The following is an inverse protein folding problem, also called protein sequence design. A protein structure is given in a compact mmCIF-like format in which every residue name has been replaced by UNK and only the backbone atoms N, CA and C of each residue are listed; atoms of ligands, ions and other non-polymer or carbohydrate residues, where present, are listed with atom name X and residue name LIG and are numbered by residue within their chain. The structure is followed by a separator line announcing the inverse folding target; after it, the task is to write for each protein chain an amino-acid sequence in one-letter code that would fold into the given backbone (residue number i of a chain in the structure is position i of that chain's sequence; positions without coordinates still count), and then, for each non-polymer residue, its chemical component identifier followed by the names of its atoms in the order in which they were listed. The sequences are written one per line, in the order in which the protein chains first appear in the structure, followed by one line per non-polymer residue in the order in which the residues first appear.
data_IF_160394635959
#
_entry.id   IF_160394635959
#
_cell.length_a   1.000
_cell.length_b   1.000
_cell.length_c   1.000
_cell.angle_alpha   90.00
_cell.angle_beta   90.00
_cell.angle_gamma   90.00
#
_symmetry.space_group_name_H-M   'P 1'
#
loop_
_entity.id
_entity.type
_entity.pdbx_description
1 polymer ?
#
# COMPACT_ATOMS: atom_id res chain seq x y z
N UNK A 1 -48.30 70.29 70.38
CA UNK A 1 -48.14 69.96 69.00
C UNK A 1 -47.99 70.76 67.84
N UNK A 2 -46.57 70.66 67.05
CA UNK A 2 -47.27 71.78 66.16
C UNK A 2 -46.02 70.81 65.07
N UNK A 3 -47.42 70.69 64.45
CA UNK A 3 -46.83 69.44 63.01
C UNK A 3 -46.49 70.74 62.04
N UNK A 4 -44.91 70.87 61.86
CA UNK A 4 -44.04 71.37 60.98
C UNK A 4 -43.92 70.79 59.65
N UNK A 5 -44.96 71.15 58.91
CA UNK A 5 -45.48 70.34 57.73
C UNK A 5 -44.29 70.95 56.69
N UNK A 6 -43.10 69.68 55.95
CA UNK A 6 -42.02 69.83 55.65
C UNK A 6 -42.06 70.24 54.24
N UNK A 7 -41.63 71.47 54.09
CA UNK A 7 -41.72 72.16 52.83
C UNK A 7 -40.70 71.34 51.67
N UNK A 8 -39.81 71.09 52.37
CA UNK A 8 -38.70 70.06 50.86
C UNK A 8 -39.27 68.85 50.48
N UNK A 9 -40.75 67.94 51.32
CA UNK A 9 -41.33 66.99 50.64
C UNK A 9 -42.52 68.34 49.87
N UNK A 10 -43.20 69.07 50.28
CA UNK A 10 -43.70 69.45 49.17
C UNK A 10 -43.22 69.84 48.02
N UNK A 11 -41.97 70.83 47.49
CA UNK A 11 -41.69 70.85 46.66
C UNK A 11 -41.14 69.85 45.72
N UNK A 12 -40.69 68.12 46.35
CA UNK A 12 -40.72 67.07 45.92
C UNK A 12 -41.65 66.40 45.39
N UNK A 13 -42.97 66.67 46.00
CA UNK A 13 -44.34 66.06 45.62
C UNK A 13 -45.11 66.77 44.06
N UNK A 14 -44.09 68.61 44.40
CA UNK A 14 -44.55 69.64 43.39
C UNK A 14 -43.58 69.20 42.01
N UNK A 15 -42.50 69.10 42.31
CA UNK A 15 -41.84 69.06 41.12
C UNK A 15 -42.02 67.37 40.20
N UNK A 16 -42.47 66.24 41.16
CA UNK A 16 -42.56 65.10 40.68
C UNK A 16 -44.08 65.52 39.49
N UNK A 17 -45.33 65.88 40.25
CA UNK A 17 -46.57 66.56 39.85
C UNK A 17 -46.10 66.99 38.84
N UNK A 18 -44.97 68.05 38.39
CA UNK A 18 -44.93 69.01 37.13
C UNK A 18 -44.00 68.10 36.38
N UNK A 19 -43.55 66.95 36.61
CA UNK A 19 -42.77 66.19 35.55
C UNK A 19 -43.70 65.17 34.97
N UNK A 20 -44.95 64.81 36.07
CA UNK A 20 -45.47 63.83 34.84
C UNK A 20 -45.96 64.85 34.49
N UNK A 21 -47.05 66.41 34.31
CA UNK A 21 -48.04 66.90 33.56
C UNK A 21 -46.83 67.49 32.40
N UNK A 22 -45.65 67.53 32.74
CA UNK A 22 -44.91 67.71 31.30
C UNK A 22 -44.59 66.58 30.37
N UNK A 23 -44.19 65.58 30.75
CA UNK A 23 -43.61 64.22 30.34
C UNK A 23 -44.77 63.22 30.60
N UNK A 24 -45.58 62.68 29.25
CA UNK A 24 -45.92 61.51 29.23
C UNK A 24 -44.98 59.90 29.17
N UNK A 25 -45.74 58.86 29.48
CA UNK A 25 -45.21 57.70 29.78
C UNK A 25 -43.74 57.18 28.76
N UNK A 26 -43.77 57.64 27.56
CA UNK A 26 -42.87 57.58 26.45
C UNK A 26 -41.95 57.89 27.00
N UNK A 27 -42.21 59.63 27.67
CA UNK A 27 -40.83 60.66 27.83
C UNK A 27 -40.44 59.95 28.98
N UNK A 28 -40.96 59.62 29.98
CA UNK A 28 -39.88 58.87 31.26
C UNK A 28 -39.56 57.72 30.61
N UNK A 29 -39.70 56.75 29.74
CA UNK A 29 -39.30 55.65 29.42
C UNK A 29 -37.73 56.11 28.66
N UNK A 30 -37.99 57.10 27.80
CA UNK A 30 -36.66 57.54 27.09
C UNK A 30 -35.54 58.33 27.87
N UNK A 31 -35.91 59.26 29.20
CA UNK A 31 -35.18 59.67 30.44
C UNK A 31 -34.90 58.51 31.07
N UNK A 32 -35.34 57.18 31.14
CA UNK A 32 -34.82 56.08 32.45
C UNK A 32 -33.56 55.26 31.31
N UNK A 33 -34.11 55.55 30.28
CA UNK A 33 -32.92 54.63 29.28
C UNK A 33 -31.88 55.71 29.14
N UNK A 34 -31.62 57.28 29.09
CA UNK A 34 -31.17 57.68 29.26
C UNK A 34 -30.03 57.94 30.37
N UNK A 35 -30.75 57.75 31.03
CA UNK A 35 -30.37 57.76 32.53
C UNK A 35 -29.66 56.05 32.80
N UNK A 36 -30.02 54.98 32.35
CA UNK A 36 -29.47 53.67 32.15
C UNK A 36 -27.88 53.14 31.10
N UNK A 37 -28.17 54.50 30.14
CA UNK A 37 -26.80 54.63 29.02
C UNK A 37 -25.84 55.43 29.83
N UNK A 38 -26.09 56.43 30.23
CA UNK A 38 -25.33 57.45 31.50
C UNK A 38 -24.63 56.89 32.04
N UNK A 39 -25.35 55.53 33.11
CA UNK A 39 -24.76 55.39 33.91
C UNK A 39 -23.88 54.00 33.76
N UNK A 40 -23.85 53.17 32.48
CA UNK A 40 -23.32 52.57 31.24
C UNK A 40 -21.82 52.94 31.14
N UNK A 41 -21.62 54.17 30.48
CA UNK A 41 -20.87 54.70 30.35
C UNK A 41 -20.07 55.18 31.13
N UNK A 42 -20.56 55.66 32.47
CA UNK A 42 -19.75 55.77 33.48
C UNK A 42 -19.22 54.93 34.45
N UNK A 43 -19.84 53.69 34.45
CA UNK A 43 -19.19 53.05 34.97
C UNK A 43 -18.05 51.67 33.61
N UNK A 44 -18.25 52.20 32.26
CA UNK A 44 -16.86 51.66 31.51
C UNK A 44 -15.72 52.81 31.18
N UNK A 45 -16.17 54.14 31.88
CA UNK A 45 -15.20 55.23 32.06
C UNK A 45 -14.38 55.19 33.14
N UNK A 46 -15.00 54.61 34.47
CA UNK A 46 -14.66 54.13 35.40
C UNK A 46 -13.56 52.89 35.65
N UNK A 47 -13.85 51.77 34.79
CA UNK A 47 -13.39 51.03 34.38
C UNK A 47 -12.21 51.12 33.82
N UNK A 48 -12.13 51.95 33.04
CA UNK A 48 -10.69 52.46 31.73
C UNK A 48 -10.15 53.52 32.77
N UNK A 49 -10.56 54.60 33.68
CA UNK A 49 -9.74 55.23 34.41
C UNK A 49 -8.83 54.56 35.79
N UNK A 50 -10.11 53.30 36.65
CA UNK A 50 -9.45 52.68 37.98
C UNK A 50 -8.46 52.26 37.47
N UNK A 51 -7.30 51.88 36.62
CA UNK A 51 -6.02 51.23 36.79
C UNK A 51 -5.18 52.70 37.28
N UNK A 52 -5.29 53.91 36.38
CA UNK A 52 -5.03 54.74 36.59
C UNK A 52 -4.78 55.40 38.06
N UNK A 53 -6.15 55.68 38.61
CA UNK A 53 -6.55 56.18 40.01
C UNK A 53 -5.64 55.50 41.26
N UNK A 54 -5.44 53.51 40.94
CA UNK A 54 -5.24 52.87 41.67
C UNK A 54 -3.58 53.13 41.53
N UNK A 55 -2.81 52.91 40.44
CA UNK A 55 -1.20 53.61 39.84
C UNK A 55 -1.30 55.06 41.47
N UNK A 56 -1.91 56.08 40.97
CA UNK A 56 -1.91 57.27 41.61
C UNK A 56 -1.50 57.22 42.79
N UNK A 57 -2.55 56.31 43.75
CA UNK A 57 -2.99 56.42 45.12
C UNK A 57 -2.05 55.74 45.08
N UNK A 58 -1.45 54.91 45.12
CA UNK A 58 -0.18 53.75 45.23
C UNK A 58 1.23 54.41 45.05
N UNK A 59 1.80 55.74 44.40
CA UNK A 59 2.46 56.09 44.41
C UNK A 59 2.42 57.02 45.70
N UNK A 60 1.18 57.77 45.82
CA UNK A 60 0.97 58.69 47.06
C UNK A 60 0.98 58.11 48.45
N UNK A 61 0.54 56.89 48.27
CA UNK A 61 0.66 56.12 49.96
C UNK A 61 2.49 55.51 50.27
N UNK A 62 2.85 54.98 48.93
CA UNK A 62 4.58 54.63 49.49
C UNK A 62 5.43 55.64 49.61
N UNK A 63 5.09 56.43 48.54
CA UNK A 63 6.12 57.61 48.82
C UNK A 63 6.35 58.66 49.91
N UNK A 64 4.51 58.71 50.96
CA UNK A 64 4.12 59.38 52.03
C UNK A 64 4.99 58.21 53.05
N UNK A 65 5.14 56.71 52.66
CA UNK A 65 5.32 56.06 54.03
C UNK A 65 7.01 55.70 53.69
N UNK A 66 7.87 55.68 52.81
CA UNK A 66 8.88 55.53 52.29
C UNK A 66 10.31 56.34 52.01
N UNK A 67 9.37 57.33 51.37
CA UNK A 67 9.81 58.65 50.33
C UNK A 67 9.67 58.08 49.12
N UNK A 68 10.66 58.95 48.55
CA UNK A 68 10.69 59.21 46.75
C UNK A 68 11.60 57.26 46.57
N UNK A 69 12.97 57.37 47.26
CA UNK A 69 13.21 56.13 46.96
C UNK A 69 12.48 55.25 47.55
N UNK A 70 11.91 55.07 48.25
CA UNK A 70 10.92 53.50 48.12
C UNK A 70 10.14 53.26 47.25
N UNK A 71 9.52 54.70 46.59
CA UNK A 71 9.02 54.04 45.62
C UNK A 71 9.42 53.89 44.29
N UNK A 72 10.71 54.21 43.86
CA UNK A 72 11.93 53.58 42.73
C UNK A 72 11.98 52.57 43.09
N UNK A 73 12.38 52.01 44.32
CA UNK A 73 13.03 50.69 44.53
C UNK A 73 11.45 49.62 44.37
N UNK A 74 10.24 49.79 44.67
CA UNK A 74 9.03 49.27 44.51
C UNK A 74 8.77 49.15 42.75
N UNK A 75 9.07 50.59 42.24
CA UNK A 75 8.98 50.36 40.86
C UNK A 75 9.93 49.14 40.18
N UNK A 76 10.96 49.30 40.42
CA UNK A 76 12.27 48.45 39.73
C UNK A 76 11.91 46.88 40.24
N UNK A 77 11.82 46.76 41.14
CA UNK A 77 11.00 45.09 41.73
C UNK A 77 10.03 45.13 40.74
N UNK A 78 8.98 45.70 40.95
CA UNK A 78 7.46 45.67 40.11
C UNK A 78 8.02 45.18 38.57
N UNK A 79 8.58 46.04 38.04
CA UNK A 79 9.25 46.17 36.62
C UNK A 79 9.72 44.59 36.09
N UNK A 80 10.90 44.70 37.39
CA UNK A 80 11.65 43.06 37.50
C UNK A 80 11.09 41.76 37.11
N UNK A 81 9.93 41.69 38.38
CA UNK A 81 9.37 41.00 38.25
C UNK A 81 8.09 40.54 36.66
N UNK A 82 7.70 41.62 36.30
CA UNK A 82 6.95 41.68 35.49
C UNK A 82 8.19 40.93 34.33
N UNK A 83 9.20 41.32 34.00
CA UNK A 83 10.46 41.18 32.79
C UNK A 83 10.17 39.87 32.89
N UNK A 84 11.01 39.42 34.28
CA UNK A 84 11.02 37.98 34.27
C UNK A 84 9.84 37.18 34.15
N UNK A 85 8.72 37.11 34.61
CA UNK A 85 7.53 36.83 34.25
C UNK A 85 7.15 36.56 32.44
N UNK A 86 7.39 37.71 31.74
CA UNK A 86 7.27 37.53 30.43
C UNK A 86 8.11 36.96 29.56
N UNK A 87 9.82 37.48 29.99
CA UNK A 87 10.95 36.14 29.82
C UNK A 87 11.16 34.98 29.56
N UNK A 88 10.30 34.39 31.19
CA UNK A 88 10.30 32.96 31.43
C UNK A 88 8.84 32.43 30.68
N UNK A 89 7.95 33.26 30.32
CA UNK A 89 6.84 32.94 29.18
C UNK A 89 7.32 32.55 27.75
N UNK A 90 8.13 33.88 27.12
CA UNK A 90 8.79 33.68 25.74
C UNK A 90 9.92 32.13 25.62
N UNK A 91 10.57 32.29 27.05
CA UNK A 91 11.46 30.84 26.97
C UNK A 91 10.42 29.20 26.88
N UNK A 92 9.47 29.35 27.76
CA UNK A 92 8.77 28.14 27.89
C UNK A 92 8.16 28.16 26.60
N UNK A 93 7.55 29.46 25.66
CA UNK A 93 6.99 29.18 24.61
C UNK A 93 8.14 29.01 23.27
N UNK A 94 9.39 28.95 23.11
CA UNK A 94 10.27 29.78 22.42
C UNK A 94 10.46 27.67 22.65
N UNK A 95 10.97 27.33 23.97
CA UNK A 95 12.01 25.86 24.12
C UNK A 95 10.23 24.77 23.35
N UNK A 96 8.60 25.42 23.59
CA UNK A 96 7.76 24.77 22.63
C UNK A 96 7.98 24.70 21.71
N UNK A 97 8.04 25.33 21.32
CA UNK A 97 7.93 25.73 19.15
C UNK A 97 9.38 25.24 18.81
N UNK A 98 10.37 25.14 19.52
CA UNK A 98 11.86 24.56 19.17
C UNK A 98 11.69 22.51 19.47
N UNK A 99 10.75 22.19 20.29
CA UNK A 99 10.53 20.85 20.70
C UNK A 99 9.53 20.65 19.18
N UNK A 100 8.34 21.40 18.80
CA UNK A 100 7.77 21.10 18.00
C UNK A 100 8.30 20.76 16.82
N UNK A 101 9.08 21.88 16.04
CA UNK A 101 9.86 21.72 14.76
C UNK A 101 10.86 20.59 15.06
N UNK A 102 11.44 19.83 15.78
CA UNK A 102 12.10 19.12 15.86
C UNK A 102 11.62 17.80 15.72
N UNK A 103 10.58 17.67 16.50
CA UNK A 103 9.21 16.64 16.11
C UNK A 103 8.80 16.24 14.78
N UNK A 104 8.59 17.90 13.88
CA UNK A 104 7.83 17.91 12.73
C UNK A 104 9.82 17.45 11.96
N UNK A 105 10.72 17.75 12.38
CA UNK A 105 11.89 17.24 11.31
C UNK A 105 11.94 16.01 10.82
N UNK A 106 12.16 15.28 12.52
CA UNK A 106 11.98 13.22 12.61
C UNK A 106 10.78 12.98 12.13
N UNK A 107 9.59 13.72 12.30
CA UNK A 107 8.61 12.87 11.28
C UNK A 107 8.53 13.00 9.69
N UNK A 108 9.35 14.15 8.93
CA UNK A 108 9.62 14.09 8.04
C UNK A 108 10.58 13.14 7.24
N UNK A 109 11.83 13.37 8.41
CA UNK A 109 12.35 12.34 8.17
C UNK A 109 11.89 10.85 7.66
N UNK A 110 11.28 10.58 9.03
CA UNK A 110 10.68 8.94 8.82
C UNK A 110 10.26 8.78 7.72
N UNK A 111 9.18 9.87 7.40
CA UNK A 111 8.40 10.05 5.28
C UNK A 111 9.07 9.76 4.29
N UNK A 112 10.25 10.26 4.80
CA UNK A 112 11.38 10.10 3.08
C UNK A 112 12.15 9.01 3.19
N UNK A 113 11.88 8.77 4.66
CA UNK A 113 12.60 6.58 4.52
C UNK A 113 11.90 5.97 4.32
N UNK A 114 10.81 6.26 4.28
CA UNK A 114 9.16 5.25 4.17
C UNK A 114 9.12 5.45 2.70
N UNK A 115 9.03 6.37 2.13
CA UNK A 115 8.67 6.64 0.48
C UNK A 115 10.10 6.16 -0.41
N UNK A 116 11.30 6.06 0.13
CA UNK A 116 11.93 5.91 -0.20
C UNK A 116 12.16 4.08 -0.22
N UNK A 117 11.66 3.68 0.39
CA UNK A 117 10.99 1.81 0.77
C UNK A 117 10.51 1.55 -0.21
N UNK A 118 9.12 2.22 -0.19
CA UNK A 118 7.99 2.14 -1.04
C UNK A 118 8.33 2.30 -2.42
N UNK A 119 9.01 2.99 -3.06
CA UNK A 119 9.71 3.17 -4.55
C UNK A 119 10.64 1.89 -4.53
N UNK A 120 11.24 1.71 -3.94
CA UNK A 120 12.16 0.24 -3.89
C UNK A 120 11.91 -0.84 -4.06
N UNK A 121 10.68 -1.08 -3.58
CA UNK A 121 9.71 -2.24 -3.42
C UNK A 121 8.84 -2.10 -4.73
N UNK A 122 8.41 -0.94 -5.02
CA UNK A 122 7.75 -0.66 -6.67
C UNK A 122 8.39 -1.01 -7.44
N UNK A 123 9.94 -1.14 -7.64
CA UNK A 123 10.89 -1.15 -8.62
C UNK A 123 11.30 -2.81 -8.00
N UNK A 124 11.38 -3.21 -7.50
CA UNK A 124 11.00 -4.88 -7.31
C UNK A 124 10.45 -5.69 -7.64
N UNK A 125 9.16 -5.40 -7.50
CA UNK A 125 8.10 -5.95 -8.21
C UNK A 125 7.76 -5.77 -9.81
N UNK A 126 8.09 -4.58 -10.22
CA UNK A 126 8.19 -4.00 -11.38
C UNK A 126 9.53 -5.31 -11.88
N UNK A 127 10.67 -5.53 -11.49
CA UNK A 127 11.62 -5.84 -12.24
C UNK A 127 11.07 -7.95 -12.06
N UNK A 128 10.64 -8.18 -11.00
CA UNK A 128 9.85 -9.52 -10.74
C UNK A 128 8.28 -9.76 -11.72
N UNK A 129 7.93 -8.64 -12.32
CA UNK A 129 6.66 -9.00 -13.24
C UNK A 129 7.39 -9.33 -14.62
N UNK A 130 8.46 -8.49 -14.87
CA UNK A 130 9.06 -8.33 -16.19
C UNK A 130 9.85 -9.52 -16.05
N UNK A 131 10.18 -10.65 -15.32
CA UNK A 131 10.83 -11.71 -15.47
C UNK A 131 10.05 -12.93 -15.36
N UNK A 132 9.29 -12.80 -14.11
CA UNK A 132 7.72 -13.42 -14.53
C UNK A 132 7.28 -13.58 -16.11
N UNK A 133 6.78 -12.53 -16.83
CA UNK A 133 7.07 -12.69 -18.13
C UNK A 133 7.37 -13.03 -19.26
N UNK A 134 9.00 -13.00 -18.63
CA UNK A 134 10.21 -13.56 -19.52
C UNK A 134 9.55 -15.28 -19.60
N UNK A 135 9.68 -15.34 -18.04
CA UNK A 135 9.50 -17.25 -17.94
C UNK A 135 8.12 -17.32 -18.47
N UNK A 136 7.34 -16.51 -18.41
CA UNK A 136 5.89 -17.44 -19.23
C UNK A 136 6.13 -17.25 -20.53
N UNK A 137 6.81 -16.77 -21.44
CA UNK A 137 6.49 -16.39 -22.78
C UNK A 137 8.08 -17.67 -23.25
N UNK A 138 8.84 -17.86 -22.24
CA UNK A 138 9.89 -19.03 -22.40
C UNK A 138 8.97 -20.74 -22.36
N UNK A 139 8.09 -20.71 -21.16
CA UNK A 139 7.63 -21.82 -21.01
C UNK A 139 6.48 -22.22 -21.63
N UNK A 140 5.92 -21.02 -22.38
CA UNK A 140 4.84 -21.16 -23.56
C UNK A 140 5.64 -21.46 -25.29
N UNK A 141 6.74 -20.91 -25.06
CA UNK A 141 7.37 -21.66 -25.89
C UNK A 141 7.90 -22.99 -26.17
N UNK A 142 8.31 -23.15 -24.83
CA UNK A 142 9.24 -24.39 -24.51
C UNK A 142 7.65 -25.24 -25.11
N UNK A 143 6.44 -24.96 -24.00
CA UNK A 143 5.63 -26.22 -24.39
C UNK A 143 4.81 -26.47 -25.95
N UNK A 144 4.66 -25.27 -26.73
CA UNK A 144 4.58 -25.49 -28.22
C UNK A 144 5.42 -26.00 -28.85
N UNK A 145 6.88 -26.33 -28.33
CA UNK A 145 7.61 -26.72 -28.94
C UNK A 145 7.71 -28.35 -28.85
N UNK A 146 7.40 -28.65 -27.50
CA UNK A 146 7.11 -30.11 -27.17
C UNK A 146 5.90 -30.71 -27.75
N UNK A 147 4.85 -30.02 -27.42
CA UNK A 147 3.41 -30.25 -27.66
C UNK A 147 3.93 -30.99 -29.73
N UNK A 148 4.19 -29.96 -30.54
CA UNK A 148 5.04 -30.00 -31.91
C UNK A 148 6.02 -31.35 -31.81
N UNK A 149 6.88 -31.48 -31.00
CA UNK A 149 7.69 -32.64 -31.62
C UNK A 149 6.93 -34.09 -30.38
N UNK A 150 6.03 -34.23 -29.76
CA UNK A 150 5.31 -35.06 -29.53
C UNK A 150 4.59 -35.31 -30.25
N UNK A 151 3.54 -34.64 -31.27
CA UNK A 151 2.77 -34.56 -32.39
C UNK A 151 3.13 -35.42 -33.59
N UNK A 152 4.84 -35.06 -33.62
CA UNK A 152 5.65 -35.53 -34.64
C UNK A 152 6.23 -36.93 -34.40
N UNK A 153 6.56 -37.44 -33.13
CA UNK A 153 6.83 -38.65 -32.79
C UNK A 153 5.75 -39.61 -32.87
N UNK A 154 4.68 -38.70 -32.21
CA UNK A 154 3.09 -39.89 -32.13
C UNK A 154 2.53 -40.09 -33.96
N UNK A 155 3.25 -39.38 -34.96
CA UNK A 155 2.51 -39.05 -36.16
C UNK A 155 3.73 -40.58 -36.79
N UNK A 156 4.89 -40.40 -36.26
CA UNK A 156 6.01 -41.50 -36.69
C UNK A 156 5.75 -42.98 -36.24
N UNK A 157 5.48 -42.97 -34.90
CA UNK A 157 4.92 -44.51 -34.11
C UNK A 157 3.66 -44.89 -34.70
N UNK A 158 2.58 -43.94 -35.50
CA UNK A 158 1.77 -44.36 -36.04
C UNK A 158 1.43 -45.00 -37.49
N UNK A 159 2.18 -43.86 -38.39
CA UNK A 159 3.07 -44.54 -39.26
C UNK A 159 3.99 -45.93 -39.29
N UNK A 160 4.81 -46.05 -38.21
CA UNK A 160 5.52 -47.55 -38.13
C UNK A 160 4.56 -48.02 -37.61
N UNK A 161 3.66 -48.23 -37.02
CA UNK A 161 2.19 -49.18 -36.36
C UNK A 161 1.65 -49.84 -38.11
N UNK A 162 1.30 -48.77 -38.35
CA UNK A 162 0.90 -48.89 -39.66
C UNK A 162 1.22 -49.63 -40.95
N UNK A 163 2.66 -49.97 -40.91
CA UNK A 163 3.62 -50.39 -41.92
C UNK A 163 3.91 -51.85 -41.17
N UNK A 164 3.87 -52.04 -40.10
CA UNK A 164 3.98 -53.27 -38.83
C UNK A 164 2.48 -54.27 -39.24
N UNK A 165 1.30 -53.51 -39.40
CA UNK A 165 0.12 -54.06 -39.89
C UNK A 165 0.18 -54.97 -41.08
N UNK A 166 0.27 -53.69 -41.57
CA UNK A 166 0.31 -54.03 -43.14
C UNK A 166 1.36 -55.63 -43.41
N UNK A 167 2.68 -55.22 -42.78
CA UNK A 167 3.70 -56.52 -43.33
C UNK A 167 3.26 -57.59 -42.26
N UNK A 168 2.89 -57.45 -41.50
CA UNK A 168 2.26 -58.81 -41.15
C UNK A 168 1.04 -59.62 -41.36
N UNK A 169 0.03 -58.42 -42.31
CA UNK A 169 -1.00 -59.08 -43.19
C UNK A 169 -0.29 -59.76 -44.56
N UNK A 170 0.61 -59.03 -44.91
CA UNK A 170 1.18 -59.56 -46.15
C UNK A 170 2.19 -60.97 -45.59
N UNK A 171 2.39 -61.30 -44.73
CA UNK A 171 3.07 -62.46 -43.88
C UNK A 171 2.00 -63.15 -43.89
N UNK A 172 1.14 -63.49 -43.24
CA UNK A 172 -0.35 -64.09 -43.08
C UNK A 172 -0.48 -64.94 -43.97
N UNK A 173 -0.71 -63.74 -45.18
CA UNK A 173 -1.15 -64.07 -46.35
C UNK A 173 -0.31 -65.17 -47.33
N UNK A 174 0.99 -64.66 -47.30
CA UNK A 174 2.11 -66.05 -47.68
C UNK A 174 2.00 -67.12 -47.29
N UNK A 175 1.82 -67.14 -45.94
CA UNK A 175 1.78 -68.26 -45.59
C UNK A 175 0.66 -69.39 -45.62
N UNK A 176 -0.86 -68.59 -45.88
CA UNK A 176 -1.36 -69.13 -46.04
C UNK A 176 -1.66 -69.51 -47.97
N UNK A 177 -1.18 -69.05 -48.22
CA UNK A 177 -0.89 -69.31 -50.30
C UNK A 177 0.05 -70.53 -50.08
N UNK A 178 1.33 -70.56 -49.11
CA UNK A 178 2.08 -71.66 -49.19
C UNK A 178 1.17 -73.11 -48.46
N UNK A 179 0.72 -72.61 -47.48
CA UNK A 179 -0.65 -73.98 -46.99
C UNK A 179 -1.13 -74.38 -48.04
N UNK A 180 -1.33 -73.60 -48.59
CA UNK A 180 -2.51 -74.32 -49.51
C UNK A 180 -1.98 -75.17 -50.88
N UNK A 181 -0.96 -74.26 -51.41
CA UNK A 181 0.22 -74.80 -51.61
C UNK A 181 0.62 -76.15 -51.78
N UNK A 182 0.67 -76.20 -50.47
CA UNK A 182 1.88 -77.46 -49.96
C UNK A 182 0.46 -78.79 -50.58
N UNK A 183 -0.68 -78.42 -50.65
CA UNK A 183 -2.11 -79.72 -51.36
C UNK A 183 -2.51 -79.97 -52.56
N UNK A 184 -2.15 -78.52 -53.10
CA UNK A 184 -2.67 -77.94 -54.78
C UNK A 184 -1.55 -78.29 -56.00
N UNK A 185 -0.29 -78.04 -55.17
CA UNK A 185 1.10 -78.39 -56.18
C UNK A 185 1.55 -79.36 -56.47
N UNK A 186 1.22 -80.39 -57.46
CA UNK A 186 2.63 -81.34 -57.54
C UNK A 186 3.73 -81.25 -57.58
N UNK A 187 4.30 -81.92 -56.89
CA UNK A 187 5.86 -81.53 -56.63
C UNK A 187 6.41 -82.81 -56.32
N UNK A 188 7.90 -83.21 -56.45
CA UNK A 188 8.75 -84.50 -56.65
C UNK A 188 9.34 -83.91 -55.36
N UNK A 189 9.02 -83.11 -54.23
CA UNK A 189 9.60 -83.10 -52.71
C UNK A 189 8.57 -83.75 -51.99
N UNK A 190 9.73 -84.65 -51.64
CA UNK A 190 9.49 -85.13 -49.88
C UNK A 190 8.24 -84.80 -49.14
N UNK A 191 6.77 -85.33 -48.46
CA UNK A 191 5.70 -84.10 -47.91
C UNK A 191 6.49 -83.49 -46.43
N UNK A 192 7.43 -84.88 -46.38
CA UNK A 192 8.00 -84.16 -44.54
C UNK A 192 8.82 -82.86 -44.54
N UNK A 193 9.72 -82.46 -45.91
CA UNK A 193 10.42 -81.74 -46.17
C UNK A 193 9.66 -80.23 -46.19
N UNK A 194 8.50 -80.40 -46.59
CA UNK A 194 7.19 -79.47 -46.76
C UNK A 194 7.26 -79.07 -45.67
N UNK A 195 6.70 -79.92 -44.57
CA UNK A 195 6.07 -79.42 -43.63
C UNK A 195 7.07 -78.94 -42.69
N UNK A 196 8.22 -79.10 -42.74
CA UNK A 196 9.27 -79.01 -42.36
C UNK A 196 10.16 -77.21 -43.04
N UNK A 197 9.56 -77.16 -43.92
CA UNK A 197 9.62 -75.31 -44.41
C UNK A 197 8.61 -74.85 -44.01
N UNK A 198 7.07 -75.29 -44.07
CA UNK A 198 5.99 -74.68 -43.00
C UNK A 198 6.60 -74.42 -41.82
N UNK A 199 7.24 -75.36 -40.98
CA UNK A 199 7.05 -75.08 -39.46
C UNK A 199 8.43 -73.78 -39.34
N UNK A 200 9.08 -73.92 -40.07
CA UNK A 200 10.45 -72.87 -40.49
C UNK A 200 9.36 -71.62 -40.39
N UNK A 201 8.66 -71.62 -41.39
CA UNK A 201 8.07 -70.26 -41.91
C UNK A 201 7.31 -69.53 -40.95
N UNK A 202 6.56 -70.72 -39.58
CA UNK A 202 5.78 -69.97 -39.01
C UNK A 202 6.69 -69.32 -37.97
N UNK A 203 7.97 -70.36 -37.79
CA UNK A 203 8.73 -69.71 -36.56
C UNK A 203 9.62 -68.65 -37.21
N UNK A 204 9.76 -68.00 -38.32
CA UNK A 204 10.69 -67.15 -38.79
C UNK A 204 10.64 -65.83 -38.29
N UNK A 205 8.95 -65.04 -38.12
CA UNK A 205 9.10 -63.90 -36.96
C UNK A 205 9.51 -63.73 -35.46
N UNK A 206 9.57 -64.61 -35.17
CA UNK A 206 10.21 -65.14 -33.62
C UNK A 206 11.94 -65.23 -33.60
N UNK A 207 12.31 -65.72 -34.19
CA UNK A 207 13.67 -66.16 -34.26
C UNK A 207 14.47 -64.61 -35.38
N UNK A 208 13.78 -63.90 -35.91
CA UNK A 208 14.25 -63.31 -36.93
C UNK A 208 14.22 -61.54 -35.95
N UNK A 209 13.38 -61.54 -34.81
CA UNK A 209 13.27 -60.58 -33.90
C UNK A 209 14.70 -60.66 -32.66
N UNK A 210 15.35 -61.73 -32.58
CA UNK A 210 16.38 -62.50 -31.55
C UNK A 210 17.57 -61.96 -32.90
N UNK A 211 17.80 -62.39 -34.05
CA UNK A 211 18.58 -62.45 -34.97
C UNK A 211 19.31 -60.78 -34.90
N UNK A 212 18.10 -59.70 -35.09
CA UNK A 212 18.32 -58.54 -35.03
C UNK A 212 18.67 -57.92 -34.17
N UNK A 213 18.21 -57.72 -32.71
CA UNK A 213 18.76 -57.66 -31.44
C UNK A 213 20.16 -57.74 -31.28
N UNK A 214 20.76 -59.14 -31.91
CA UNK A 214 21.90 -59.52 -32.11
C UNK A 214 23.01 -58.80 -33.07
N UNK A 215 22.76 -58.52 -33.89
CA UNK A 215 22.92 -57.50 -35.02
C UNK A 215 23.27 -56.42 -34.86
N UNK A 216 21.95 -55.18 -33.90
CA UNK A 216 22.05 -54.36 -33.71
C UNK A 216 22.87 -54.40 -32.16
N UNK A 217 23.54 -54.77 -31.28
CA UNK A 217 24.17 -55.15 -30.67
C UNK A 217 25.74 -55.40 -31.14
N UNK A 218 25.92 -56.03 -32.23
CA UNK A 218 27.12 -56.35 -32.61
C UNK A 218 27.49 -55.18 -33.51
N UNK A 219 26.65 -54.28 -33.93
CA UNK A 219 26.79 -52.91 -34.65
C UNK A 219 27.24 -52.04 -34.09
N UNK A 220 26.89 -51.69 -32.99
CA UNK A 220 26.66 -51.00 -31.50
C UNK A 220 28.20 -51.01 -31.22
N UNK A 221 28.60 -52.15 -30.76
CA UNK A 221 29.64 -52.48 -30.42
C UNK A 221 30.96 -51.82 -31.33
N UNK A 222 30.87 -52.32 -32.91
CA UNK A 222 31.49 -51.63 -33.94
C UNK A 222 31.62 -50.37 -33.87
N UNK A 223 30.58 -49.94 -33.69
CA UNK A 223 30.57 -48.29 -33.86
C UNK A 223 30.99 -47.48 -32.64
N UNK A 224 31.40 -48.27 -31.34
CA UNK A 224 32.47 -47.83 -30.28
C UNK A 224 33.36 -47.84 -30.36
N UNK A 225 34.11 -48.16 -31.50
CA UNK A 225 35.40 -47.95 -31.96
C UNK A 225 35.99 -47.20 -33.00
N UNK A 226 34.80 -46.24 -33.45
CA UNK A 226 35.02 -45.42 -34.32
C UNK A 226 35.02 -44.43 -33.89
N UNK A 227 36.15 -43.59 -33.52
CA UNK A 227 36.74 -42.26 -32.82
C UNK A 227 35.43 -41.41 -33.24
N UNK A 228 35.06 -41.18 -32.08
CA UNK A 228 33.66 -39.98 -31.76
C UNK A 228 34.47 -38.59 -32.26
N UNK A 229 33.79 -38.20 -33.56
CA UNK A 229 34.48 -36.95 -34.60
C UNK A 229 33.99 -35.88 -33.81
N UNK A 230 34.89 -34.93 -33.20
CA UNK A 230 34.74 -33.76 -32.08
C UNK A 230 33.71 -32.74 -32.59
N UNK A 231 33.45 -32.80 -34.08
CA UNK A 231 33.02 -31.67 -34.66
C UNK A 231 31.19 -31.44 -34.99
N UNK A 232 30.34 -32.67 -33.78
CA UNK A 232 29.43 -32.07 -34.08
C UNK A 232 28.78 -32.38 -32.64
N UNK A 233 28.65 -31.10 -32.28
CA UNK A 233 28.14 -30.42 -30.83
C UNK A 233 27.86 -29.39 -31.54
N UNK A 234 26.29 -29.20 -32.17
CA UNK A 234 26.16 -27.63 -31.93
C UNK A 234 24.80 -28.11 -32.29
#
# INVERSE_FOLDING_TARGET
MSNTFNLNNFNDLMNQANQLLTCGPSCMQQQKSQQLEQNYLDAETNMVNAPQKLFSAKKAYITYTQGETGYNDYMDKDLQEKADAIASAYQTKFNTDVSVAKNQINTYDGLVINFNNVVDLYKKYKRENNELEKKLKARSSDTLTNDRKTYYEDQGISRLKTYYYFLLFVYAFIVLVFLLAIFLVKTNVKITTRIFILFLLIIYPFVCIWVFHLLYKLFNYIKSYDPKNVYVKL
#
